data_IF_014974243194
#
_entry.id   IF_014974243194
#
_cell.length_a   1.000
_cell.length_b   1.000
_cell.length_c   1.000
_cell.angle_alpha   90.00
_cell.angle_beta   90.00
_cell.angle_gamma   90.00
#
_symmetry.space_group_name_H-M   'P 1'
#
loop_
_entity.id
_entity.type
_entity.pdbx_description
1 polymer ?
#
# COMPACT_ATOMS: atom_id res chain seq x y z
N UNK A 1 0.82 -14.32 -40.62
CA UNK A 1 1.70 -14.09 -39.96
C UNK A 1 2.11 -12.50 -39.73
N UNK A 2 1.76 -12.07 -38.81
CA UNK A 2 1.56 -10.51 -39.18
C UNK A 2 1.46 -10.51 -37.47
N UNK A 3 2.51 -10.70 -36.75
CA UNK A 3 3.48 -10.11 -35.29
C UNK A 3 3.81 -8.74 -35.71
N UNK A 4 2.66 -8.22 -36.13
CA UNK A 4 2.68 -6.20 -35.86
C UNK A 4 3.36 -6.32 -34.11
N UNK A 5 3.85 -6.22 -33.47
CA UNK A 5 4.29 -5.49 -32.11
C UNK A 5 3.46 -5.46 -31.38
N UNK A 6 2.69 -6.54 -30.62
CA UNK A 6 2.21 -6.28 -29.65
C UNK A 6 3.51 -5.23 -28.73
N UNK A 7 2.78 -3.98 -28.74
CA UNK A 7 3.30 -3.30 -27.65
C UNK A 7 3.23 -3.48 -26.09
N UNK A 8 4.13 -4.19 -25.88
CA UNK A 8 3.71 -5.01 -24.56
C UNK A 8 3.06 -3.98 -23.79
N UNK A 9 2.43 -4.46 -23.54
CA UNK A 9 1.22 -3.17 -22.50
C UNK A 9 2.08 -3.26 -21.12
N UNK A 10 1.76 -2.21 -20.90
CA UNK A 10 3.49 -2.15 -19.36
C UNK A 10 2.23 -2.52 -18.12
N UNK A 11 0.68 -2.17 -18.09
CA UNK A 11 -0.13 -2.18 -16.92
C UNK A 11 -1.32 -2.53 -18.10
N UNK A 12 -1.96 -3.86 -18.48
CA UNK A 12 -3.69 -4.47 -18.54
C UNK A 12 -4.67 -2.98 -18.55
N UNK A 13 -4.68 -3.00 -19.59
CA UNK A 13 -5.58 -1.83 -19.74
C UNK A 13 -5.52 -0.29 -19.88
N UNK A 14 -4.11 0.28 -19.80
CA UNK A 14 -3.26 1.19 -19.99
C UNK A 14 -3.30 1.87 -21.64
N UNK A 15 -3.22 0.74 -22.52
CA UNK A 15 -3.97 1.15 -23.75
C UNK A 15 -5.06 1.78 -24.33
N UNK A 16 -6.38 1.07 -23.63
CA UNK A 16 -7.63 1.17 -23.69
C UNK A 16 -7.47 3.01 -23.26
N UNK A 17 -6.69 3.22 -22.40
CA UNK A 17 -7.01 4.36 -21.62
C UNK A 17 -5.77 5.39 -22.15
N UNK A 18 -4.85 5.15 -23.05
CA UNK A 18 -4.35 5.96 -23.78
C UNK A 18 -2.96 6.48 -22.85
N UNK A 19 -2.59 5.83 -22.01
CA UNK A 19 -1.09 5.77 -21.06
C UNK A 19 -0.22 5.69 -21.87
N UNK A 20 0.60 6.78 -21.23
CA UNK A 20 2.09 6.51 -21.80
C UNK A 20 2.64 5.70 -20.44
N UNK A 21 4.29 4.89 -21.16
CA UNK A 21 5.05 4.07 -20.75
C UNK A 21 4.69 4.58 -19.47
N UNK A 22 5.50 6.31 -19.01
CA UNK A 22 5.69 6.81 -17.93
C UNK A 22 4.51 6.82 -16.84
N UNK A 23 3.35 7.18 -17.44
CA UNK A 23 2.30 7.49 -16.44
C UNK A 23 1.89 5.76 -16.25
N UNK A 24 2.49 4.70 -17.02
CA UNK A 24 2.59 3.48 -16.36
C UNK A 24 3.31 3.13 -14.44
N UNK A 25 4.39 3.62 -15.27
CA UNK A 25 5.30 3.27 -14.10
C UNK A 25 5.08 4.45 -12.69
N UNK A 26 4.75 5.42 -13.19
CA UNK A 26 4.29 6.60 -11.59
C UNK A 26 2.99 5.91 -11.40
N UNK A 27 2.10 5.49 -11.57
CA UNK A 27 0.85 4.73 -11.18
C UNK A 27 1.38 3.48 -10.48
N UNK A 28 2.33 2.72 -10.83
CA UNK A 28 2.99 1.56 -10.04
C UNK A 28 3.72 2.27 -9.27
N UNK A 29 4.82 3.57 -9.01
CA UNK A 29 5.38 4.04 -7.94
C UNK A 29 4.48 4.15 -6.99
N UNK A 30 3.57 4.92 -7.67
CA UNK A 30 2.68 5.58 -6.63
C UNK A 30 1.67 4.59 -5.96
N UNK A 31 1.63 3.54 -6.12
CA UNK A 31 0.66 2.56 -5.44
C UNK A 31 1.57 1.56 -4.58
N UNK A 32 3.24 1.15 -4.62
CA UNK A 32 4.52 0.83 -3.91
C UNK A 32 4.29 1.88 -3.11
N UNK A 33 4.62 3.39 -2.71
CA UNK A 33 4.76 4.20 -2.27
C UNK A 33 3.50 3.98 -0.91
N UNK A 34 2.56 3.83 -1.79
CA UNK A 34 1.13 4.26 -0.67
C UNK A 34 1.11 2.75 0.05
N UNK A 35 1.42 1.75 -0.39
CA UNK A 35 1.73 0.74 0.44
C UNK A 35 2.77 0.49 1.52
N UNK A 36 4.17 0.96 0.97
CA UNK A 36 5.33 0.87 1.70
C UNK A 36 5.15 1.84 3.17
N UNK A 37 4.28 3.33 2.92
CA UNK A 37 3.77 4.17 3.99
C UNK A 37 3.18 3.13 4.76
N UNK A 38 2.21 2.92 4.50
CA UNK A 38 1.04 1.87 5.59
C UNK A 38 1.77 1.09 6.03
N UNK A 39 2.72 0.05 5.52
CA UNK A 39 3.62 -1.01 5.97
C UNK A 39 4.41 -0.87 7.21
N UNK A 40 5.38 0.55 6.63
CA UNK A 40 6.19 1.39 7.80
C UNK A 40 5.30 1.90 9.37
N UNK A 41 3.91 2.64 8.76
CA UNK A 41 3.37 2.96 9.77
C UNK A 41 2.81 1.68 10.76
N UNK A 42 2.34 0.63 10.30
CA UNK A 42 2.03 -0.71 11.17
C UNK A 42 3.10 -0.77 11.98
N UNK A 43 4.25 -1.11 11.32
CA UNK A 43 5.70 -1.78 11.94
C UNK A 43 5.62 -0.84 13.08
N UNK A 44 5.64 0.26 13.14
CA UNK A 44 6.01 1.04 14.10
C UNK A 44 4.92 1.43 14.99
N UNK A 45 3.27 0.86 14.61
CA UNK A 45 1.88 0.97 15.50
C UNK A 45 2.42 -0.45 16.20
N UNK A 46 2.78 -1.42 15.85
CA UNK A 46 2.54 -2.93 16.41
C UNK A 46 3.83 -2.79 17.47
N UNK A 47 4.86 -2.25 16.78
CA UNK A 47 6.23 -2.25 17.70
C UNK A 47 6.09 -1.15 18.99
N UNK A 48 5.80 0.18 19.29
CA UNK A 48 5.13 0.47 19.81
C UNK A 48 4.08 0.17 21.09
N UNK A 49 2.85 -0.20 20.62
CA UNK A 49 1.73 -0.95 21.24
C UNK A 49 2.48 -2.10 22.31
N UNK A 50 3.34 -3.14 21.48
CA UNK A 50 4.14 -3.79 22.37
C UNK A 50 5.03 -3.75 23.37
N UNK A 51 5.55 -2.43 23.84
CA UNK A 51 6.39 -1.96 24.65
C UNK A 51 5.52 -1.37 25.66
N UNK A 52 4.23 -1.16 25.32
CA UNK A 52 3.18 -0.88 26.61
C UNK A 52 3.62 -1.44 28.28
N UNK A 53 3.17 -1.17 29.56
CA UNK A 53 3.24 -2.16 30.76
C UNK A 53 2.07 -2.93 30.47
N UNK A 54 0.86 -2.81 29.75
CA UNK A 54 -0.11 -3.11 29.53
C UNK A 54 -0.55 -3.36 28.07
N UNK A 55 -0.26 -3.96 26.76
CA UNK A 55 -0.46 -3.95 25.52
C UNK A 55 -1.95 -4.52 25.32
N UNK A 56 -2.41 -3.75 24.26
CA UNK A 56 -4.02 -4.94 23.55
C UNK A 56 -3.45 -5.48 22.61
N UNK A 57 -3.27 -6.78 22.99
CA UNK A 57 -3.41 -7.56 21.81
C UNK A 57 -4.33 -7.75 21.09
N UNK A 58 -5.31 -7.31 20.90
CA UNK A 58 -6.31 -7.10 20.18
C UNK A 58 -5.92 -6.22 18.83
N UNK A 59 -5.81 -4.95 19.52
CA UNK A 59 -5.50 -3.97 18.58
C UNK A 59 -4.08 -4.26 17.97
N UNK A 60 -2.95 -5.35 18.71
CA UNK A 60 -1.85 -5.68 17.46
C UNK A 60 -2.29 -6.72 16.65
N UNK A 61 -3.47 -8.07 17.19
CA UNK A 61 -3.87 -8.93 16.00
C UNK A 61 -4.51 -7.84 15.21
N UNK A 62 -5.32 -6.96 15.35
CA UNK A 62 -6.12 -6.38 13.76
C UNK A 62 -4.68 -5.87 12.83
N UNK A 63 -3.58 -4.69 13.55
CA UNK A 63 -2.51 -4.31 13.10
C UNK A 63 -1.91 -5.21 12.50
N UNK A 64 -1.31 -6.49 12.69
CA UNK A 64 -0.68 -7.48 12.33
C UNK A 64 -1.64 -8.53 11.06
N UNK A 65 -2.64 -8.31 11.13
CA UNK A 65 -3.94 -8.91 10.29
C UNK A 65 -3.87 -7.96 8.95
N UNK A 66 -3.86 -6.56 9.04
CA UNK A 66 -3.58 -5.58 7.74
C UNK A 66 -2.06 -5.59 7.22
N UNK A 67 -1.08 -5.74 8.26
CA UNK A 67 0.24 -5.53 7.25
C UNK A 67 0.17 -6.81 6.70
N UNK A 68 -0.12 -8.27 6.79
CA UNK A 68 0.00 -9.24 6.17
C UNK A 68 -0.50 -8.89 4.51
N UNK A 69 -1.95 -8.25 4.66
CA UNK A 69 -2.92 -8.12 3.84
C UNK A 69 -1.72 -7.08 2.83
N UNK A 70 -1.49 -6.28 3.16
CA UNK A 70 -1.11 -4.54 2.54
C UNK A 70 0.66 -5.66 1.77
N UNK A 71 1.46 -6.21 2.90
CA UNK A 71 2.60 -6.53 2.44
C UNK A 71 2.36 -7.92 1.02
N UNK A 72 1.07 -8.81 1.02
CA UNK A 72 0.93 -9.51 0.01
C UNK A 72 0.22 -8.88 -1.11
N UNK A 73 -0.22 -7.60 -0.81
CA UNK A 73 -0.70 -7.09 -1.76
C UNK A 73 1.03 -6.39 -3.01
N UNK A 74 1.24 -5.79 -1.87
CA UNK A 74 2.76 -5.14 -2.58
C UNK A 74 3.20 -6.23 -3.64
N UNK A 75 3.77 -7.26 -2.31
CA UNK A 75 4.93 -8.22 -3.00
C UNK A 75 4.55 -9.24 -4.17
N UNK A 76 2.72 -8.88 -4.50
CA UNK A 76 2.75 -10.38 -5.20
C UNK A 76 1.37 -9.89 -6.15
N UNK A 77 0.64 -9.07 -5.10
CA UNK A 77 -1.22 -8.52 -5.61
C UNK A 77 -1.32 -7.76 -7.16
N UNK A 78 0.18 -7.37 -7.30
CA UNK A 78 -0.08 -5.99 -8.20
C UNK A 78 1.03 -6.37 -9.28
N UNK A 79 1.50 -7.74 -9.32
CA UNK A 79 2.46 -7.79 -10.95
C UNK A 79 1.38 -7.79 -11.88
N UNK A 80 0.73 -8.58 -12.05
CA UNK A 80 -0.39 -8.84 -13.56
C UNK A 80 -1.62 -7.84 -13.40
N UNK A 81 -1.65 -6.83 -12.10
CA UNK A 81 -2.85 -6.06 -11.69
C UNK A 81 -3.20 -4.96 -12.91
N UNK A 82 -4.72 -4.68 -13.49
CA UNK A 82 -4.79 -4.01 -14.58
C UNK A 82 -4.62 -2.69 -14.12
N UNK A 83 -5.12 -1.29 -14.88
CA UNK A 83 -5.04 -0.09 -14.23
C UNK A 83 -6.35 -0.10 -12.98
N UNK A 84 -7.13 -0.19 -13.22
CA UNK A 84 -8.22 -0.04 -12.41
C UNK A 84 -7.62 -0.65 -10.81
N UNK A 85 -7.45 -2.07 -10.82
CA UNK A 85 -6.92 -2.20 -9.58
C UNK A 85 -5.63 -1.28 -8.66
N UNK A 86 -4.75 -1.18 -9.74
CA UNK A 86 -3.68 -0.27 -9.07
C UNK A 86 -4.26 1.51 -8.88
N UNK A 87 -5.61 1.66 -9.70
CA UNK A 87 -6.16 3.15 -9.11
C UNK A 87 -6.73 2.88 -7.21
N UNK A 88 -7.27 1.58 -7.97
CA UNK A 88 -8.06 1.07 -6.83
C UNK A 88 -7.22 0.96 -4.88
N UNK A 89 -6.40 0.41 -5.73
CA UNK A 89 -5.14 0.20 -4.10
C UNK A 89 -4.99 1.39 -3.86
N UNK A 90 -4.18 2.23 -4.62
CA UNK A 90 -3.80 3.42 -4.28
C UNK A 90 -4.87 4.50 -3.74
N UNK A 91 -6.35 4.73 -3.86
CA UNK A 91 -7.33 5.14 -3.58
C UNK A 91 -7.95 4.66 -2.50
N UNK A 92 -7.93 3.39 -1.66
CA UNK A 92 -8.27 2.30 -0.79
C UNK A 92 -6.91 2.87 0.28
N UNK A 93 -5.60 2.67 0.03
CA UNK A 93 -4.45 2.73 1.32
C UNK A 93 -4.17 4.66 1.22
N UNK A 94 -4.03 5.36 0.49
CA UNK A 94 -4.18 6.53 0.62
C UNK A 94 -4.90 7.44 1.75
N UNK A 95 -6.43 6.71 1.92
CA UNK A 95 -7.28 6.74 3.02
C UNK A 95 -6.74 6.18 4.21
N UNK A 96 -6.71 4.91 4.05
CA UNK A 96 -6.44 4.13 5.61
C UNK A 96 -4.97 4.83 5.85
N UNK A 97 -3.54 4.94 5.31
CA UNK A 97 -2.70 5.21 5.60
C UNK A 97 -2.81 7.23 6.33
N UNK A 98 -3.88 7.80 5.96
CA UNK A 98 -3.86 8.66 6.19
C UNK A 98 -4.62 8.96 8.38
N UNK A 99 -5.42 7.59 7.96
CA UNK A 99 -5.84 7.38 9.43
C UNK A 99 -4.94 6.78 10.45
N UNK A 100 -4.01 5.90 9.68
CA UNK A 100 -2.57 5.67 10.28
C UNK A 100 -1.96 6.88 11.05
N UNK A 101 -1.96 7.38 10.20
CA UNK A 101 -1.05 8.55 10.61
C UNK A 101 -1.56 9.41 11.64
N UNK A 102 -2.67 9.52 11.76
CA UNK A 102 -3.31 9.93 13.23
C UNK A 102 -2.96 9.35 14.37
N UNK A 103 -3.24 8.10 14.09
CA UNK A 103 -2.83 6.97 15.13
C UNK A 103 -0.99 7.32 15.60
N UNK A 104 -0.52 6.72 14.43
CA UNK A 104 1.13 6.87 15.02
C UNK A 104 1.04 8.67 15.16
N UNK A 105 1.02 9.97 15.30
CA UNK A 105 0.91 10.71 15.69
C UNK A 105 0.71 11.15 17.42
N UNK A 106 -0.45 9.98 17.67
CA UNK A 106 -1.24 9.89 19.01
C UNK A 106 0.19 9.08 19.98
N UNK A 107 0.76 8.28 19.30
CA UNK A 107 1.85 7.43 19.69
C UNK A 107 3.10 7.81 20.01
N UNK A 108 3.86 8.67 18.63
CA UNK A 108 4.79 10.06 19.31
C UNK A 108 4.60 10.66 19.81
N UNK A 109 3.42 11.31 20.08
CA UNK A 109 3.02 12.74 21.02
C UNK A 109 3.44 11.41 22.75
N UNK A 110 2.68 9.92 22.86
CA UNK A 110 2.79 9.68 24.59
C UNK A 110 4.12 9.19 24.73
N UNK A 111 5.08 8.83 23.81
CA UNK A 111 6.21 8.79 23.71
C UNK A 111 7.25 9.65 24.53
N UNK A 112 6.68 11.23 24.30
CA UNK A 112 7.92 12.12 24.96
C UNK A 112 6.97 12.72 26.34
N UNK A 113 6.06 11.62 26.68
CA UNK A 113 5.89 12.37 28.17
C UNK A 113 6.59 11.41 29.22
#
# INVERSE_FOLDING_TARGET
MTEEKEKKELIPGSAALGMSHWQCIDLMERAEDTLESVISSLTYLIHQERQKAQPDAALIAEWEALDDVVFNLDHSGLLDADVETYQRVISTYQQRNKELNEVVNRYMAAAKD
#
